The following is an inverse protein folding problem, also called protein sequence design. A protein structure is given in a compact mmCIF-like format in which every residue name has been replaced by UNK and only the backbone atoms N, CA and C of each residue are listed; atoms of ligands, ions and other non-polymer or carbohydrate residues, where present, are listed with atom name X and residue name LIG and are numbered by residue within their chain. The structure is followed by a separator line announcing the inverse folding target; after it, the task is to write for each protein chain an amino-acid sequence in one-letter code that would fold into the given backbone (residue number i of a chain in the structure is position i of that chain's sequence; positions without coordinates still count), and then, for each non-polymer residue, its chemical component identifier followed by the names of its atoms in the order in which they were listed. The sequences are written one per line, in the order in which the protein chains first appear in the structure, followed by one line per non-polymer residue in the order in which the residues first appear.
data_IF_217674699057
#
_entry.id   IF_217674699057
#
_cell.length_a   1.000
_cell.length_b   1.000
_cell.length_c   1.000
_cell.angle_alpha   90.00
_cell.angle_beta   90.00
_cell.angle_gamma   90.00
#
_symmetry.space_group_name_H-M   'P 1'
#
loop_
_entity.id
_entity.type
_entity.pdbx_description
1 polymer ?
#
# COMPACT_ATOMS: atom_id res chain seq x y z
N UNK A 1 18.12 68.67 15.82
CA UNK A 1 16.82 68.62 15.72
C UNK A 1 17.10 67.49 15.13
N UNK A 2 16.92 65.75 15.96
CA UNK A 2 17.42 64.96 15.22
C UNK A 2 15.46 63.70 15.84
N UNK A 3 15.27 62.95 14.78
CA UNK A 3 14.19 62.08 14.39
C UNK A 3 14.39 60.95 15.33
N UNK A 4 13.43 60.80 15.90
CA UNK A 4 13.73 59.52 16.73
C UNK A 4 13.19 57.94 15.80
N UNK A 5 14.17 57.20 15.25
CA UNK A 5 13.34 55.92 14.30
C UNK A 5 12.37 55.19 15.21
N UNK A 6 11.04 54.81 14.74
CA UNK A 6 10.44 53.88 15.06
C UNK A 6 10.05 52.61 14.48
N UNK A 7 10.62 50.80 15.58
CA UNK A 7 10.69 49.84 15.15
C UNK A 7 9.78 49.94 14.01
N UNK A 8 9.86 49.38 13.05
CA UNK A 8 8.53 48.93 12.09
C UNK A 8 7.83 47.44 12.71
N UNK A 9 7.04 47.26 12.38
CA UNK A 9 6.19 45.75 12.49
C UNK A 9 6.66 44.86 12.47
N UNK A 10 6.70 43.64 13.64
CA UNK A 10 6.61 42.51 13.56
C UNK A 10 6.43 41.61 12.49
N UNK A 11 7.27 40.65 11.74
CA UNK A 11 6.14 39.96 11.08
C UNK A 11 5.31 38.71 11.40
N UNK A 12 4.14 38.44 11.24
CA UNK A 12 3.41 37.48 11.92
C UNK A 12 4.12 36.03 12.38
N UNK A 13 3.69 35.84 13.35
CA UNK A 13 4.50 34.20 13.70
C UNK A 13 3.89 33.27 12.51
N UNK A 14 4.87 32.35 11.52
CA UNK A 14 5.36 30.86 11.32
C UNK A 14 3.63 30.85 10.34
N UNK A 15 3.82 30.89 9.26
CA UNK A 15 3.21 29.89 8.49
C UNK A 15 3.46 28.39 8.86
N UNK A 16 3.38 27.92 9.76
CA UNK A 16 3.73 26.34 9.81
C UNK A 16 2.81 25.50 9.05
N UNK A 17 3.59 24.99 7.95
CA UNK A 17 3.12 23.90 6.91
C UNK A 17 2.42 22.90 7.89
N UNK A 18 1.53 22.83 8.53
CA UNK A 18 0.43 21.91 9.10
C UNK A 18 0.86 20.74 8.10
N UNK A 19 1.73 20.30 8.18
CA UNK A 19 2.16 18.67 7.32
C UNK A 19 0.46 17.80 7.95
N UNK A 20 -0.35 17.78 7.14
CA UNK A 20 -1.55 17.31 7.50
C UNK A 20 -1.24 15.84 7.50
N UNK A 21 -0.92 15.02 8.37
CA UNK A 21 -1.09 13.60 8.54
C UNK A 21 -2.02 12.88 7.69
N UNK A 22 -1.20 12.08 6.98
CA UNK A 22 -2.50 11.40 5.85
C UNK A 22 -3.07 10.07 6.90
N UNK A 23 -4.23 10.00 7.36
CA UNK A 23 -4.93 8.95 7.67
C UNK A 23 -4.48 7.60 6.73
N UNK A 24 -4.86 6.47 7.84
CA UNK A 24 -4.59 5.42 7.73
C UNK A 24 -5.94 4.79 6.25
N UNK A 25 -6.86 5.71 6.55
CA UNK A 25 -7.80 5.51 4.86
C UNK A 25 -7.32 5.90 3.67
N UNK A 26 -6.72 7.32 3.75
CA UNK A 26 -5.92 8.10 3.02
C UNK A 26 -4.62 7.27 2.21
N UNK A 27 -3.78 6.92 2.90
CA UNK A 27 -2.70 5.87 2.56
C UNK A 27 -3.20 4.65 2.41
N UNK A 28 -4.18 3.81 2.81
CA UNK A 28 -4.90 2.61 2.36
C UNK A 28 -5.23 2.81 0.65
N UNK A 29 -6.11 3.96 0.67
CA UNK A 29 -6.63 4.68 -0.35
C UNK A 29 -5.38 4.41 -1.92
N UNK A 30 -4.05 5.38 -1.38
CA UNK A 30 -3.49 5.88 -2.00
C UNK A 30 -2.46 4.84 -3.11
N UNK A 31 -1.62 4.18 -1.91
CA UNK A 31 -1.15 2.19 -1.77
C UNK A 31 -2.58 1.51 -3.06
N UNK A 32 -3.43 1.37 -2.98
CA UNK A 32 -4.77 0.54 -3.53
C UNK A 32 -4.56 1.39 -5.25
N UNK A 33 -4.26 2.22 -5.28
CA UNK A 33 -4.47 2.74 -6.33
C UNK A 33 -2.87 3.14 -6.91
N UNK A 34 -1.80 3.52 -6.55
CA UNK A 34 -0.67 2.63 -6.97
C UNK A 34 -0.05 2.06 -7.38
N UNK A 35 -0.49 0.75 -6.23
CA UNK A 35 -0.46 -0.98 -7.08
C UNK A 35 -1.51 -1.22 -8.54
N UNK A 36 -2.47 -0.79 -8.43
CA UNK A 36 -3.59 -0.93 -9.72
C UNK A 36 -2.93 -0.07 -10.91
N UNK A 37 -2.25 1.08 -10.78
CA UNK A 37 -1.64 2.05 -11.80
C UNK A 37 -0.83 0.84 -12.36
N UNK A 38 0.59 0.69 -11.25
CA UNK A 38 1.75 -0.20 -11.56
C UNK A 38 1.31 -1.58 -12.53
N UNK A 39 0.08 -2.59 -11.93
CA UNK A 39 -0.25 -3.26 -12.66
C UNK A 39 -1.11 -3.04 -14.35
N UNK A 40 -1.94 -1.75 -14.04
CA UNK A 40 -2.20 -1.55 -15.80
C UNK A 40 -1.26 -1.32 -16.65
N UNK A 41 -0.14 -0.42 -16.16
CA UNK A 41 0.90 -0.24 -16.93
C UNK A 41 1.81 -1.53 -17.02
N UNK A 42 2.25 -2.80 -16.41
CA UNK A 42 2.92 -3.66 -16.81
C UNK A 42 1.91 -4.43 -17.75
N UNK A 43 0.57 -4.95 -17.86
CA UNK A 43 0.03 -5.25 -18.36
C UNK A 43 0.00 -4.55 -19.80
N UNK A 44 -0.44 -3.18 -19.79
CA UNK A 44 -0.28 -2.44 -20.95
C UNK A 44 1.26 -2.40 -21.70
N UNK A 45 1.98 -2.78 -21.36
CA UNK A 45 3.21 -3.15 -21.89
C UNK A 45 3.31 -4.66 -22.43
N UNK A 46 3.28 -5.21 -21.70
CA UNK A 46 2.95 -6.77 -22.02
C UNK A 46 2.29 -6.95 -23.26
N UNK A 47 0.86 -6.66 -23.56
CA UNK A 47 -0.31 -6.72 -24.44
C UNK A 47 0.36 -5.51 -25.57
N UNK A 48 1.22 -4.98 -25.56
CA UNK A 48 1.54 -4.22 -26.47
C UNK A 48 2.66 -4.80 -27.36
N UNK A 49 3.86 -5.20 -26.16
CA UNK A 49 4.68 -6.38 -26.85
C UNK A 49 4.37 -7.53 -27.86
N UNK A 50 2.85 -8.40 -27.16
CA UNK A 50 2.40 -9.29 -27.70
C UNK A 50 1.93 -8.71 -28.90
N UNK A 51 1.23 -7.74 -29.23
CA UNK A 51 0.56 -6.77 -30.63
C UNK A 51 1.36 -6.63 -31.11
N UNK A 52 2.26 -6.42 -31.12
CA UNK A 52 3.87 -6.44 -32.16
C UNK A 52 4.84 -7.45 -32.77
N UNK A 53 4.05 -8.74 -32.29
CA UNK A 53 4.66 -10.12 -32.27
C UNK A 53 5.66 -10.03 -32.14
N UNK A 54 6.01 -9.79 -31.01
CA UNK A 54 7.49 -9.83 -29.62
C UNK A 54 7.35 -10.99 -28.85
N UNK A 55 7.81 -11.46 -28.56
CA UNK A 55 8.38 -12.84 -27.85
C UNK A 55 8.03 -11.92 -25.99
N UNK A 56 7.16 -12.10 -25.04
CA UNK A 56 7.79 -11.46 -23.95
C UNK A 56 9.21 -12.06 -22.99
N UNK A 57 10.23 -11.62 -22.29
CA UNK A 57 10.99 -11.75 -21.67
C UNK A 57 10.89 -12.65 -20.64
N UNK A 58 11.47 -13.25 -19.71
CA UNK A 58 10.83 -13.82 -18.54
C UNK A 58 11.06 -12.54 -17.57
N UNK A 59 11.68 -11.60 -17.39
CA UNK A 59 11.41 -10.33 -16.53
C UNK A 59 10.19 -9.59 -16.69
N UNK A 60 9.33 -9.61 -18.27
CA UNK A 60 8.39 -8.98 -18.15
C UNK A 60 7.31 -9.64 -17.69
N UNK A 61 7.00 -11.10 -17.76
CA UNK A 61 6.22 -12.30 -17.45
C UNK A 61 6.15 -12.32 -16.28
N UNK A 62 7.46 -12.11 -15.11
CA UNK A 62 7.88 -11.57 -13.66
C UNK A 62 6.78 -10.24 -13.10
N UNK A 63 7.50 -9.41 -14.07
CA UNK A 63 7.20 -8.29 -13.45
C UNK A 63 5.40 -7.99 -13.51
N UNK A 64 4.96 -8.42 -14.69
CA UNK A 64 2.97 -8.83 -14.78
C UNK A 64 2.66 -9.55 -14.39
N UNK A 65 3.57 -10.70 -14.24
CA UNK A 65 2.31 -11.89 -12.50
C UNK A 65 2.93 -11.11 -11.46
N UNK A 66 3.58 -10.56 -10.81
CA UNK A 66 4.13 -10.15 -9.38
C UNK A 66 3.04 -9.11 -9.55
N UNK A 67 2.53 -7.61 -10.26
CA UNK A 67 1.90 -6.69 -10.42
C UNK A 67 0.99 -7.08 -10.36
N UNK A 68 0.17 -8.10 -10.78
CA UNK A 68 -0.80 -8.75 -10.83
C UNK A 68 -1.41 -9.44 -9.48
N UNK A 69 -0.23 -10.04 -8.63
CA UNK A 69 -0.47 -10.72 -7.88
C UNK A 69 -0.21 -9.89 -6.77
N UNK A 70 0.52 -8.84 -6.45
CA UNK A 70 -0.21 -7.74 -5.48
C UNK A 70 -1.17 -6.73 -5.53
N UNK A 71 -1.78 -6.66 -6.95
CA UNK A 71 -3.19 -6.10 -6.94
C UNK A 71 -4.15 -6.67 -6.51
N UNK A 72 -3.97 -8.12 -6.57
CA UNK A 72 -4.67 -9.22 -5.99
C UNK A 72 -5.41 -9.23 -4.48
N UNK A 73 -4.11 -8.93 -3.82
CA UNK A 73 -4.03 -8.30 -2.42
C UNK A 73 -4.22 -7.46 -1.99
N UNK A 74 -3.77 -6.44 -2.49
CA UNK A 74 -4.88 -4.73 -2.13
C UNK A 74 -6.23 -5.17 -2.61
N UNK A 75 -6.99 -5.18 -3.90
CA UNK A 75 -8.39 -5.80 -4.29
C UNK A 75 -8.54 -6.63 -2.85
N UNK A 76 -8.39 -7.58 -2.55
CA UNK A 76 -9.43 -8.29 -1.15
C UNK A 76 -9.04 -7.20 0.07
N UNK A 77 -8.42 -5.68 0.31
CA UNK A 77 -8.35 -4.88 0.86
C UNK A 77 -9.75 -3.88 0.60
N UNK A 78 -9.86 -4.18 -0.70
CA UNK A 78 -10.71 -2.88 -1.12
C UNK A 78 -12.01 -3.60 -1.06
N UNK A 79 -11.82 -5.41 -0.77
CA UNK A 79 -13.42 -5.77 -0.70
C UNK A 79 -13.94 -5.91 0.73
N UNK A 80 -12.93 -5.71 1.45
CA UNK A 80 -13.35 -5.85 2.84
C UNK A 80 -13.61 -4.51 3.80
N UNK A 81 -13.40 -3.59 2.87
CA UNK A 81 -13.27 -2.25 3.40
C UNK A 81 -15.26 -1.95 2.54
N UNK A 82 -15.22 -2.10 1.56
CA UNK A 82 -16.46 -1.69 0.37
C UNK A 82 -17.73 -2.04 0.63
N UNK A 83 -17.28 -3.49 0.85
CA UNK A 83 -18.05 -4.88 0.83
C UNK A 83 -18.52 -5.17 2.22
N UNK A 84 -17.93 -5.04 2.87
CA UNK A 84 -18.09 -5.77 4.51
C UNK A 84 -17.99 -3.78 5.07
N UNK A 85 -17.96 -3.09 4.98
CA UNK A 85 -17.58 -1.17 5.56
C UNK A 85 -16.77 -1.62 6.77
N UNK A 86 -15.84 -2.39 6.87
CA UNK A 86 -14.81 -2.28 7.59
C UNK A 86 -13.54 -1.20 7.34
N UNK A 87 -13.34 -0.66 8.76
CA UNK A 87 -12.35 0.54 8.32
C UNK A 87 -10.84 -0.34 7.75
N UNK A 88 -9.96 0.66 7.43
CA UNK A 88 -8.97 -0.08 6.63
C UNK A 88 -7.77 -0.10 7.27
N UNK A 89 -7.81 -0.56 8.92
CA UNK A 89 -6.86 -0.56 9.47
C UNK A 89 -7.51 -1.73 9.81
N UNK A 90 -8.64 -2.27 10.54
CA UNK A 90 -8.86 -3.65 10.45
C UNK A 90 -8.95 -4.49 9.18
N UNK A 91 -9.59 -4.29 7.77
CA UNK A 91 -9.18 -4.58 6.91
C UNK A 91 -7.96 -5.13 6.27
N UNK A 92 -6.94 -4.41 6.51
CA UNK A 92 -5.54 -4.76 6.40
C UNK A 92 -4.75 -5.78 7.38
N UNK A 93 -5.05 -5.43 8.40
CA UNK A 93 -5.25 -6.94 9.53
C UNK A 93 -5.54 -8.37 9.25
N UNK A 94 -7.23 -8.28 8.89
CA UNK A 94 -7.49 -9.64 7.99
C UNK A 94 -7.14 -10.21 7.14
N UNK A 95 -6.91 -9.22 6.04
CA UNK A 95 -6.22 -9.56 4.76
C UNK A 95 -4.48 -10.09 5.22
N UNK A 96 -3.87 -9.29 6.19
CA UNK A 96 -2.28 -9.85 6.35
C UNK A 96 -2.32 -11.00 7.19
N UNK A 97 -3.96 -11.68 7.56
CA UNK A 97 -3.91 -13.17 8.28
C UNK A 97 -4.08 -14.41 7.17
N UNK A 98 -4.42 -13.75 5.94
CA UNK A 98 -4.49 -14.70 4.74
C UNK A 98 -3.65 -14.57 4.16
N UNK A 99 -2.82 -13.72 3.82
CA UNK A 99 -1.38 -13.82 3.45
C UNK A 99 -0.37 -14.06 4.02
N UNK A 100 -0.33 -14.21 5.21
CA UNK A 100 0.83 -14.90 5.94
C UNK A 100 0.23 -16.48 6.24
N UNK A 101 -1.04 -17.10 6.12
CA UNK A 101 -1.28 -18.50 5.88
C UNK A 101 -1.12 -18.99 4.59
N UNK A 102 -1.37 -17.68 3.34
CA UNK A 102 -0.68 -18.34 2.53
C UNK A 102 0.45 -18.65 1.99
N UNK A 103 1.42 -17.86 2.56
CA UNK A 103 2.80 -18.33 3.02
C UNK A 103 3.36 -19.39 3.21
N UNK A 104 2.52 -19.87 4.12
CA UNK A 104 2.62 -21.06 5.16
C UNK A 104 1.65 -22.60 4.87
N UNK A 105 0.79 -21.96 4.43
CA UNK A 105 -0.13 -23.15 4.20
C UNK A 105 0.06 -24.09 3.23
N UNK A 106 0.68 -24.06 2.07
CA UNK A 106 1.04 -24.83 0.80
C UNK A 106 1.94 -26.40 1.44
N UNK A 107 0.61 -27.36 0.54
CA UNK A 107 0.81 -28.51 1.35
C UNK A 107 1.68 -28.95 -0.05
N UNK A 108 2.96 -29.67 0.22
CA UNK A 108 3.70 -30.25 -1.39
C UNK A 108 2.71 -30.71 -2.15
N UNK A 109 3.05 -30.40 -3.30
CA UNK A 109 2.37 -30.55 -4.56
C UNK A 109 2.46 -32.17 -5.12
N UNK A 110 0.90 -32.64 -4.99
CA UNK A 110 1.56 -34.46 -5.22
C UNK A 110 1.85 -34.47 -6.43
N UNK A 111 2.11 -33.75 -7.69
CA UNK A 111 2.83 -33.84 -8.74
C UNK A 111 3.66 -32.51 -9.06
N UNK A 112 5.21 -32.27 -9.26
CA UNK A 112 5.26 -31.26 -9.86
C UNK A 112 4.97 -30.49 -10.88
N UNK A 113 5.38 -29.45 -10.84
CA UNK A 113 4.55 -28.30 -11.21
C UNK A 113 5.53 -28.15 -13.05
N UNK A 114 4.93 -27.63 -13.66
CA UNK A 114 6.47 -26.83 -14.83
C UNK A 114 7.53 -25.63 -14.41
N UNK A 115 8.51 -25.64 -14.74
CA UNK A 115 9.43 -24.22 -13.85
C UNK A 115 8.45 -23.12 -14.43
N UNK A 116 7.49 -22.94 -15.61
CA UNK A 116 6.58 -21.76 -15.26
C UNK A 116 5.42 -21.59 -14.39
N UNK A 117 5.17 -23.11 -13.69
CA UNK A 117 4.29 -22.85 -12.85
C UNK A 117 4.95 -22.33 -11.55
N UNK A 118 6.22 -22.97 -11.47
CA UNK A 118 7.09 -22.67 -9.99
C UNK A 118 7.19 -21.03 -10.23
N UNK A 119 7.89 -20.10 -11.53
CA UNK A 119 7.92 -19.10 -11.69
C UNK A 119 6.76 -17.95 -11.40
N UNK A 120 5.43 -18.12 -11.81
CA UNK A 120 4.28 -17.67 -11.58
C UNK A 120 4.41 -17.61 -9.94
N UNK A 121 4.38 -19.39 -8.61
CA UNK A 121 4.18 -19.31 -7.58
C UNK A 121 5.50 -18.64 -6.64
N UNK A 122 6.69 -18.05 -7.43
CA UNK A 122 7.79 -17.48 -7.00
C UNK A 122 7.33 -16.37 -7.23
N UNK A 123 6.54 -15.56 -7.95
CA UNK A 123 6.25 -14.16 -8.30
C UNK A 123 5.18 -13.80 -7.21
N UNK A 124 3.93 -14.67 -7.23
CA UNK A 124 2.77 -14.55 -6.15
C UNK A 124 3.18 -15.02 -5.00
N UNK A 125 4.04 -15.64 -4.13
CA UNK A 125 4.95 -15.38 -3.20
C UNK A 125 5.41 -13.79 -2.96
N UNK A 126 6.22 -13.66 -3.69
CA UNK A 126 6.95 -12.18 -3.24
C UNK A 126 5.86 -10.88 -3.40
N UNK A 127 4.99 -10.95 -4.33
CA UNK A 127 3.81 -10.20 -4.04
C UNK A 127 3.25 -10.07 -2.57
N UNK A 128 3.00 -11.33 -2.02
CA UNK A 128 2.71 -11.58 -0.68
C UNK A 128 3.31 -11.22 0.26
N UNK A 129 4.78 -11.30 0.12
CA UNK A 129 5.63 -10.65 1.15
C UNK A 129 6.09 -9.04 1.42
N UNK A 130 5.56 -8.50 -0.11
CA UNK A 130 6.09 -7.06 -0.49
C UNK A 130 4.48 -6.80 0.27
N UNK A 131 3.05 -7.14 0.41
CA UNK A 131 1.97 -6.78 0.64
C UNK A 131 2.06 -6.97 2.36
N UNK A 132 2.67 -8.01 3.12
CA UNK A 132 3.04 -7.91 4.30
C UNK A 132 3.80 -7.30 4.76
N UNK A 133 5.20 -6.72 4.04
CA UNK A 133 5.86 -5.72 4.54
C UNK A 133 5.16 -4.27 4.22
N UNK A 134 4.16 -3.63 3.24
CA UNK A 134 3.66 -2.30 3.40
C UNK A 134 2.49 -2.28 3.94
N UNK A 135 1.63 -3.09 4.46
CA UNK A 135 0.54 -3.51 5.07
C UNK A 135 1.00 -3.26 6.51
N UNK A 136 2.19 -3.78 6.92
CA UNK A 136 2.72 -3.81 8.13
C UNK A 136 3.27 -2.43 8.24
N UNK A 137 3.72 -1.59 7.35
CA UNK A 137 4.48 0.18 7.64
C UNK A 137 2.95 0.74 7.83
N UNK A 138 2.08 0.73 7.01
CA UNK A 138 0.90 1.72 7.20
C UNK A 138 0.17 1.27 8.62
N UNK A 139 0.16 0.04 9.23
CA UNK A 139 -0.65 -0.12 10.37
C UNK A 139 0.17 0.63 11.40
N UNK A 140 1.75 0.33 11.34
CA UNK A 140 2.48 1.45 12.31
C UNK A 140 2.43 2.09 12.59
N UNK A 141 2.65 3.10 11.34
CA UNK A 141 2.03 4.21 11.36
C UNK A 141 1.10 5.23 11.62
N UNK A 142 -0.19 4.10 11.64
CA UNK A 142 -1.83 4.22 11.92
C UNK A 142 -1.05 4.49 13.54
N UNK A 143 -1.21 3.40 14.30
CA UNK A 143 -0.53 3.11 15.39
C UNK A 143 0.25 4.46 15.89
N UNK A 144 0.91 4.97 15.47
CA UNK A 144 2.02 6.20 16.25
C UNK A 144 1.16 6.65 15.66
N UNK A 145 0.30 7.40 15.11
CA UNK A 145 -0.58 8.91 15.04
C UNK A 145 -1.75 8.88 16.13
N UNK A 146 -2.52 7.77 16.20
CA UNK A 146 -2.82 7.38 17.47
C UNK A 146 -2.59 7.40 18.63
N UNK A 147 -1.40 7.15 19.24
CA UNK A 147 -0.76 7.65 20.17
C UNK A 147 -0.03 8.78 20.72
N UNK A 148 0.19 9.52 19.42
CA UNK A 148 0.12 11.05 18.88
C UNK A 148 -0.44 11.87 19.00
N UNK A 149 -2.27 11.06 19.57
CA UNK A 149 -3.54 11.91 20.13
C UNK A 149 -4.47 11.24 20.25
N UNK A 150 -3.99 10.92 21.63
CA UNK A 150 -4.96 10.16 23.05
C UNK A 150 -5.63 11.58 22.96
N UNK A 151 -7.21 11.46 23.04
CA UNK A 151 -8.46 11.98 22.69
C UNK A 151 -8.41 12.79 24.06
N UNK A 152 -8.53 14.04 24.17
CA UNK A 152 -8.80 15.05 25.03
C UNK A 152 -10.05 14.86 26.18
N UNK A 153 -9.00 13.85 27.14
CA UNK A 153 -10.10 13.31 28.42
C UNK A 153 -10.94 14.63 28.91
N UNK A 154 -12.01 14.75 28.58
CA UNK A 154 -13.21 15.88 29.47
C UNK A 154 -12.76 15.31 30.49
N UNK A 155 -11.97 16.59 31.73
CA UNK A 155 -12.64 15.72 33.04
C UNK A 155 -13.64 16.14 33.56
N UNK A 156 -14.03 14.99 34.34
CA UNK A 156 -15.59 14.89 34.83
C UNK A 156 -15.57 16.51 36.17
N UNK A 157 -16.41 16.86 35.85
CA UNK A 157 -17.49 17.63 36.75
C UNK A 157 -17.23 17.34 37.83
#
# INVERSE_FOLDING_TARGET
MNDPCQPGPLPPPGGLHEITRASCDQLTAEKMTTVRHAFYTAAAKAIFALQNGQRLTGEQLFVTAHAQASRAWWDRVAEEITGKRLSSDHALRRVRSWARHYLTGEPPLTRPGTLFDHALAHAARMAARDFLHDSGHLLTQHLIDQTAHPLAATPPD
#
